data_IF_701410121460
#
_entry.id   IF_701410121460
#
_cell.length_a   1.000
_cell.length_b   1.000
_cell.length_c   1.000
_cell.angle_alpha   90.00
_cell.angle_beta   90.00
_cell.angle_gamma   90.00
#
_symmetry.space_group_name_H-M   'P 1'
#
loop_
_entity.id
_entity.type
_entity.pdbx_description
1 polymer ?
#
# COMPACT_ATOMS: atom_id res chain seq x y z
N UNK A 1 6.35 -33.74 8.89
CA UNK A 1 5.19 -33.64 8.70
C UNK A 1 4.00 -32.92 9.01
N UNK A 2 3.38 -32.62 8.40
CA UNK A 2 1.65 -31.53 8.68
C UNK A 2 1.42 -32.17 10.11
N UNK A 3 0.81 -31.41 10.90
CA UNK A 3 0.45 -31.52 12.12
C UNK A 3 -1.20 -31.85 11.75
N UNK A 4 -1.73 -31.64 10.77
CA UNK A 4 -3.43 -32.26 10.77
C UNK A 4 -3.07 -33.19 9.06
N UNK A 5 -4.02 -33.78 9.30
CA UNK A 5 -4.40 -34.48 8.14
C UNK A 5 -5.67 -35.07 7.40
N UNK A 6 -5.95 -34.68 6.04
CA UNK A 6 -6.95 -34.92 5.50
C UNK A 6 -7.99 -35.40 5.68
N UNK A 7 -9.61 -34.66 5.94
CA UNK A 7 -10.43 -35.87 6.94
C UNK A 7 -10.55 -35.54 7.90
N UNK A 8 -9.50 -35.20 8.92
CA UNK A 8 -9.68 -34.68 9.98
C UNK A 8 -10.63 -33.25 10.61
N UNK A 9 -11.36 -33.74 11.78
CA UNK A 9 -12.19 -32.92 11.96
C UNK A 9 -11.75 -32.18 13.53
N UNK A 10 -11.51 -30.72 13.20
CA UNK A 10 -11.10 -29.98 14.47
C UNK A 10 -12.60 -29.13 14.70
N UNK A 11 -12.87 -29.53 16.58
CA UNK A 11 -13.81 -28.61 17.09
C UNK A 11 -13.28 -27.00 16.71
N UNK A 12 -14.79 -26.24 16.66
CA UNK A 12 -14.36 -24.70 16.98
C UNK A 12 -14.90 -24.26 18.54
N UNK A 13 -14.59 -22.66 18.84
CA UNK A 13 -15.07 -22.63 20.07
C UNK A 13 -16.15 -22.64 19.86
N UNK A 14 -17.39 -22.64 18.93
CA UNK A 14 -18.51 -22.80 18.84
C UNK A 14 -18.87 -24.11 18.75
N UNK A 15 -19.45 -24.73 20.15
CA UNK A 15 -19.14 -26.36 20.54
C UNK A 15 -20.01 -27.22 19.89
N UNK A 16 -20.58 -26.56 18.64
CA UNK A 16 -21.59 -27.45 17.80
C UNK A 16 -21.12 -27.60 16.34
N UNK A 17 -19.62 -26.79 16.18
CA UNK A 17 -19.22 -26.54 14.74
C UNK A 17 -18.09 -27.52 14.94
N UNK A 18 -17.60 -27.78 13.58
CA UNK A 18 -16.17 -28.38 13.34
C UNK A 18 -15.75 -28.42 11.99
N UNK A 19 -14.40 -27.86 11.92
CA UNK A 19 -13.80 -27.79 10.53
C UNK A 19 -13.31 -29.11 9.70
N UNK A 20 -13.18 -29.29 8.88
CA UNK A 20 -12.99 -30.43 7.96
C UNK A 20 -12.04 -30.60 7.40
N UNK A 21 -10.33 -31.17 7.60
CA UNK A 21 -9.15 -30.27 6.85
C UNK A 21 -9.51 -31.16 5.29
N UNK A 22 -8.89 -30.66 4.39
CA UNK A 22 -8.96 -30.70 2.98
C UNK A 22 -8.07 -30.57 2.25
N UNK A 23 -6.93 -30.35 2.91
CA UNK A 23 -5.68 -29.93 1.91
C UNK A 23 -4.23 -29.57 2.98
N UNK A 24 -3.37 -29.86 2.97
CA UNK A 24 -2.25 -28.56 3.38
C UNK A 24 -1.92 -27.44 2.46
N UNK A 25 -1.74 -26.74 2.47
CA UNK A 25 -1.43 -25.42 1.38
C UNK A 25 -0.29 -25.20 1.76
N UNK A 26 0.26 -24.92 2.87
CA UNK A 26 1.78 -23.97 3.32
C UNK A 26 1.80 -23.86 4.59
N UNK A 27 3.72 -24.06 4.57
CA UNK A 27 4.10 -23.77 6.29
C UNK A 27 4.82 -22.09 6.16
N UNK A 28 4.64 -21.56 7.56
CA UNK A 28 5.32 -20.47 7.68
C UNK A 28 5.88 -20.98 8.96
N UNK A 29 6.90 -19.81 9.91
CA UNK A 29 7.61 -19.51 11.14
C UNK A 29 6.27 -19.90 12.47
N UNK A 30 5.69 -19.36 12.42
CA UNK A 30 4.17 -19.81 13.71
C UNK A 30 3.33 -20.52 13.14
N UNK A 31 3.01 -21.01 12.12
CA UNK A 31 2.11 -22.55 11.56
C UNK A 31 2.38 -22.88 10.12
N UNK A 32 1.00 -23.63 10.38
CA UNK A 32 1.15 -24.29 9.04
C UNK A 32 -0.58 -23.86 8.27
N UNK A 33 -0.89 -24.06 6.88
CA UNK A 33 -2.00 -23.49 6.44
C UNK A 33 -2.70 -24.23 5.77
N UNK A 34 -3.98 -24.90 5.97
CA UNK A 34 -4.65 -25.88 5.06
C UNK A 34 -6.07 -24.97 4.41
N UNK A 35 -6.42 -25.78 3.53
CA UNK A 35 -7.77 -25.62 3.37
C UNK A 35 -8.47 -26.17 4.00
N UNK A 36 -9.92 -25.79 4.14
CA UNK A 36 -11.04 -26.38 5.15
C UNK A 36 -12.21 -26.33 4.32
N UNK A 37 -13.17 -27.01 4.96
CA UNK A 37 -14.65 -27.22 4.89
C UNK A 37 -14.95 -26.63 6.41
N UNK A 38 -15.73 -25.17 6.13
CA UNK A 38 -16.37 -24.84 7.13
C UNK A 38 -17.63 -24.33 6.73
N UNK A 39 -19.29 -25.09 7.30
CA UNK A 39 -20.09 -24.95 7.34
C UNK A 39 -20.56 -24.54 5.84
N UNK A 40 -19.99 -25.41 4.92
CA UNK A 40 -19.98 -25.68 3.47
C UNK A 40 -19.08 -24.84 3.01
N UNK A 41 -18.85 -23.86 3.20
CA UNK A 41 -17.78 -22.70 2.62
C UNK A 41 -15.68 -23.45 2.46
N UNK A 42 -15.76 -23.51 1.40
CA UNK A 42 -13.60 -23.07 1.41
C UNK A 42 -13.32 -22.03 2.08
N UNK A 43 -12.67 -22.26 3.19
CA UNK A 43 -11.75 -21.20 4.24
C UNK A 43 -10.26 -21.97 4.13
N UNK A 44 -9.69 -21.36 4.46
CA UNK A 44 -8.31 -21.75 5.51
C UNK A 44 -8.17 -21.19 6.82
N UNK A 45 -7.46 -22.51 7.30
CA UNK A 45 -6.94 -22.73 8.89
C UNK A 45 -5.82 -22.20 8.79
N UNK A 46 -5.22 -21.43 9.64
CA UNK A 46 -3.71 -21.21 10.61
C UNK A 46 -3.88 -21.76 11.38
N UNK A 47 -2.93 -22.70 11.54
CA UNK A 47 -2.46 -24.19 12.80
C UNK A 47 -1.73 -24.38 13.27
N UNK A 48 -1.44 -23.22 14.64
CA UNK A 48 -0.06 -23.11 15.19
C UNK A 48 0.59 -24.32 15.38
N UNK A 49 2.16 -23.91 15.44
CA UNK A 49 3.25 -25.01 15.85
C UNK A 49 3.56 -24.98 17.17
N UNK A 50 4.18 -25.69 17.62
CA UNK A 50 4.79 -26.31 18.90
C UNK A 50 6.44 -25.40 18.99
N UNK A 51 6.46 -24.53 20.17
CA UNK A 51 5.71 -24.48 21.19
C UNK A 51 4.93 -23.41 20.56
N UNK A 52 3.13 -23.67 20.67
CA UNK A 52 2.11 -22.63 20.67
C UNK A 52 2.47 -21.23 21.16
N UNK A 53 1.90 -20.39 20.72
CA UNK A 53 1.64 -18.96 21.29
C UNK A 53 0.96 -18.76 22.48
N UNK A 54 1.20 -17.77 23.70
CA UNK A 54 0.79 -17.91 25.30
C UNK A 54 -0.66 -17.61 24.75
N UNK A 55 -1.58 -17.72 26.01
CA UNK A 55 -3.15 -17.64 26.25
C UNK A 55 -3.22 -16.33 25.95
N UNK A 56 -2.32 -15.37 26.42
CA UNK A 56 -2.81 -13.73 26.38
C UNK A 56 -2.70 -13.67 24.73
N UNK A 57 -2.00 -14.35 23.88
CA UNK A 57 -2.22 -13.97 22.44
C UNK A 57 -3.69 -14.95 22.01
N UNK A 58 -3.79 -16.53 22.43
CA UNK A 58 -5.01 -16.57 22.08
C UNK A 58 -6.61 -15.92 22.66
N UNK A 59 -6.09 -15.02 23.31
CA UNK A 59 -7.19 -13.97 24.19
C UNK A 59 -7.45 -12.69 23.06
N UNK A 60 -6.58 -12.27 22.98
CA UNK A 60 -6.43 -11.15 21.51
C UNK A 60 -6.62 -11.40 20.37
N UNK A 61 -6.65 -12.87 19.91
CA UNK A 61 -7.49 -13.22 18.92
C UNK A 61 -8.48 -13.46 18.84
N UNK A 62 -9.08 -13.69 20.27
CA UNK A 62 -10.43 -13.89 20.16
C UNK A 62 -11.17 -12.75 20.14
N UNK A 63 -10.98 -11.56 21.08
CA UNK A 63 -11.55 -10.15 20.40
C UNK A 63 -11.02 -9.94 18.86
N UNK A 64 -10.30 -9.98 18.30
CA UNK A 64 -10.06 -9.81 17.09
C UNK A 64 -11.39 -10.10 16.32
N UNK A 65 -11.88 -11.61 16.09
CA UNK A 65 -12.98 -12.41 15.79
C UNK A 65 -14.04 -11.43 15.87
N UNK A 66 -14.37 -11.01 17.46
CA UNK A 66 -15.75 -10.24 18.16
C UNK A 66 -15.67 -8.84 17.35
N UNK A 67 -14.30 -8.22 17.19
CA UNK A 67 -14.00 -7.07 16.12
C UNK A 67 -14.50 -6.79 15.12
N UNK A 68 -14.44 -8.00 14.44
CA UNK A 68 -14.04 -7.97 12.81
C UNK A 68 -13.01 -7.41 12.43
N UNK A 69 -13.20 -7.67 11.15
CA UNK A 69 -11.98 -6.66 10.06
C UNK A 69 -12.07 -5.15 10.30
N UNK A 70 -10.52 -4.30 10.09
CA UNK A 70 -11.25 -3.21 9.45
C UNK A 70 -11.28 -2.69 8.67
N UNK A 71 -11.23 -3.37 7.66
CA UNK A 71 -12.27 -3.29 6.62
C UNK A 71 -11.77 -4.28 5.57
N UNK A 72 -12.19 -4.47 4.05
CA UNK A 72 -12.36 -5.54 3.06
C UNK A 72 -10.73 -6.45 2.52
N UNK A 73 -9.93 -5.43 2.83
CA UNK A 73 -8.11 -5.94 2.18
C UNK A 73 -8.05 -6.53 3.79
N UNK A 74 -8.53 -6.88 4.54
CA UNK A 74 -7.61 -7.53 6.07
C UNK A 74 -8.21 -9.24 5.83
N UNK A 75 -7.54 -9.95 5.48
CA UNK A 75 -8.11 -11.53 5.81
C UNK A 75 -8.27 -11.89 7.29
N UNK A 76 -9.21 -11.25 7.61
CA UNK A 76 -9.33 -11.37 8.72
C UNK A 76 -9.59 -12.76 9.80
N UNK A 77 -9.28 -13.19 10.88
CA UNK A 77 -9.94 -14.24 11.93
C UNK A 77 -11.54 -13.99 11.78
N UNK A 78 -11.98 -15.38 11.15
CA UNK A 78 -13.46 -15.70 11.47
C UNK A 78 -13.71 -16.09 12.13
N UNK A 79 -13.06 -17.21 13.21
CA UNK A 79 -13.49 -18.13 14.08
C UNK A 79 -12.07 -18.62 14.72
N UNK A 80 -12.41 -18.98 15.63
CA UNK A 80 -11.14 -20.05 16.54
C UNK A 80 -11.23 -21.38 16.58
N UNK A 81 -10.28 -22.24 16.18
CA UNK A 81 -10.57 -23.54 17.02
C UNK A 81 -10.83 -23.40 18.31
N UNK A 82 -11.09 -24.98 18.97
CA UNK A 82 -10.65 -25.30 20.10
C UNK A 82 -9.81 -25.87 20.25
N UNK A 83 -8.65 -25.47 21.54
CA UNK A 83 -7.34 -26.17 21.85
C UNK A 83 -7.84 -28.23 21.65
N UNK A 84 -6.88 -28.70 20.62
CA UNK A 84 -6.84 -29.46 19.81
C UNK A 84 -5.82 -30.00 19.80
N UNK A 85 -4.92 -31.29 20.01
CA UNK A 85 -4.04 -31.74 20.13
C UNK A 85 -2.61 -30.83 20.46
N UNK A 86 -3.11 -30.21 21.58
CA UNK A 86 -2.27 -29.52 22.50
C UNK A 86 -1.77 -28.04 21.32
N UNK A 87 -2.68 -28.13 20.55
CA UNK A 87 -2.07 -26.81 19.51
C UNK A 87 -3.87 -26.44 19.64
N UNK A 88 -3.65 -25.21 18.69
CA UNK A 88 -4.74 -23.94 17.84
C UNK A 88 -4.78 -23.53 17.02
N UNK A 89 -5.76 -22.77 16.31
CA UNK A 89 -5.97 -22.09 15.11
C UNK A 89 -7.26 -21.03 14.66
N UNK A 90 -7.05 -20.82 13.51
CA UNK A 90 -7.80 -19.26 12.93
C UNK A 90 -8.53 -19.95 12.25
N UNK A 91 -9.37 -19.91 11.69
CA UNK A 91 -10.44 -19.73 10.40
C UNK A 91 -10.51 -18.32 9.84
N UNK A 92 -9.91 -18.26 8.59
CA UNK A 92 -10.32 -17.10 7.81
C UNK A 92 -10.36 -17.15 6.39
N UNK A 93 -11.01 -16.59 5.45
CA UNK A 93 -11.28 -16.78 4.31
C UNK A 93 -10.32 -17.12 3.22
N UNK A 94 -10.79 -17.97 2.47
CA UNK A 94 -9.25 -18.58 1.57
C UNK A 94 -8.95 -17.62 0.04
N UNK A 95 -7.75 -17.34 0.34
CA UNK A 95 -7.12 -15.96 -0.72
C UNK A 95 -7.40 -16.97 -1.91
N UNK A 96 -8.00 -15.90 -3.04
CA UNK A 96 -8.25 -15.78 -4.31
C UNK A 96 -6.78 -16.18 -5.07
N UNK A 97 -6.63 -17.28 -5.99
CA UNK A 97 -5.43 -17.47 -6.90
C UNK A 97 -5.38 -16.13 -7.75
N UNK A 98 -5.91 -15.11 -8.27
CA UNK A 98 -5.56 -13.82 -8.58
C UNK A 98 -4.60 -12.90 -8.26
N UNK A 99 -4.64 -12.90 -6.84
CA UNK A 99 -3.68 -12.49 -5.40
C UNK A 99 -2.28 -13.14 -6.04
N UNK A 100 -1.32 -12.15 -5.78
CA UNK A 100 0.03 -13.17 -6.05
C UNK A 100 0.90 -12.67 -4.90
N UNK A 101 1.85 -12.80 -3.74
CA UNK A 101 2.69 -12.80 -2.83
C UNK A 101 3.78 -11.68 -3.20
N UNK A 102 3.55 -10.67 -2.41
CA UNK A 102 4.33 -9.18 -2.57
C UNK A 102 5.71 -9.77 -3.13
N UNK A 103 6.67 -10.78 -2.39
CA UNK A 103 7.58 -11.35 -2.94
C UNK A 103 7.77 -11.75 -3.92
N UNK A 104 6.76 -12.04 -4.94
CA UNK A 104 6.89 -12.33 -6.25
C UNK A 104 7.18 -10.37 -7.50
N UNK A 105 6.91 -9.71 -6.73
CA UNK A 105 7.58 -8.90 -7.32
C UNK A 105 8.79 -8.49 -7.03
N UNK A 106 8.95 -8.51 -5.86
CA UNK A 106 10.52 -8.42 -5.57
C UNK A 106 11.39 -9.02 -6.35
N UNK A 107 11.21 -10.58 -6.89
CA UNK A 107 11.88 -11.30 -7.43
C UNK A 107 11.29 -11.26 -9.08
N UNK A 108 10.93 -10.37 -9.40
CA UNK A 108 10.55 -10.40 -11.01
C UNK A 108 9.49 -11.49 -11.12
N UNK A 109 8.99 -12.02 -10.10
CA UNK A 109 8.11 -13.11 -10.90
C UNK A 109 7.03 -13.25 -11.46
N UNK A 110 6.54 -11.54 -11.11
CA UNK A 110 5.13 -11.01 -10.87
C UNK A 110 5.18 -9.72 -11.40
N UNK A 111 4.22 -8.83 -12.15
CA UNK A 111 4.53 -7.58 -12.45
C UNK A 111 2.87 -6.85 -12.26
N UNK A 112 3.20 -5.40 -12.39
CA UNK A 112 1.65 -4.79 -12.21
C UNK A 112 1.65 -4.39 -13.60
N UNK A 113 0.55 -4.43 -14.08
CA UNK A 113 -0.15 -4.75 -15.26
C UNK A 113 0.14 -3.13 -15.95
N UNK A 114 0.41 -2.20 -15.07
CA UNK A 114 0.38 -0.43 -15.61
C UNK A 114 1.00 0.02 -13.83
N UNK A 115 1.63 0.93 -14.20
CA UNK A 115 1.97 2.54 -12.83
C UNK A 115 0.68 3.04 -11.96
N UNK A 116 -0.28 2.38 -13.00
CA UNK A 116 -1.49 3.22 -12.19
C UNK A 116 -1.80 2.15 -11.14
N UNK A 117 -2.10 0.92 -11.77
CA UNK A 117 -2.29 -0.48 -10.48
C UNK A 117 -1.46 -0.30 -9.71
N UNK A 118 -0.06 -0.15 -10.15
CA UNK A 118 0.86 -0.20 -8.45
C UNK A 118 0.37 0.93 -7.55
N UNK A 119 0.66 2.34 -7.87
CA UNK A 119 -0.16 3.44 -7.11
C UNK A 119 -1.59 3.00 -6.37
N UNK A 120 -2.34 2.21 -7.39
CA UNK A 120 -3.68 1.51 -6.48
C UNK A 120 -3.63 0.77 -5.62
N UNK A 121 -2.50 -0.27 -6.10
CA UNK A 121 -2.06 -1.10 -4.68
C UNK A 121 -1.31 -0.18 -3.27
N UNK A 122 -0.45 0.97 -3.99
CA UNK A 122 0.06 1.56 -2.67
C UNK A 122 -1.53 2.07 -2.05
N UNK A 123 -2.00 2.90 -2.60
CA UNK A 123 -3.43 3.39 -1.83
C UNK A 123 -4.00 2.05 -0.83
N UNK A 124 -4.66 1.12 -1.62
CA UNK A 124 -5.49 0.22 -0.72
C UNK A 124 -4.64 -0.01 0.23
N UNK A 125 -3.11 -0.18 0.63
CA UNK A 125 -2.17 -0.60 1.94
C UNK A 125 -2.30 0.54 2.33
N UNK A 126 -2.03 1.87 1.78
CA UNK A 126 -1.94 3.39 3.26
C UNK A 126 -3.69 3.41 3.89
N UNK A 127 -4.38 3.22 2.86
CA UNK A 127 -5.70 3.36 3.80
C UNK A 127 -6.13 2.04 4.42
N UNK A 128 -6.02 1.02 4.22
CA UNK A 128 -6.08 -0.09 4.82
C UNK A 128 -5.49 0.17 6.41
N UNK A 129 -4.04 0.48 6.65
CA UNK A 129 -3.46 1.61 7.85
C UNK A 129 -3.81 2.23 8.68
N UNK A 130 -3.60 3.47 7.82
CA UNK A 130 -5.04 4.58 8.27
C UNK A 130 -6.09 3.86 9.03
N UNK A 131 -7.03 3.07 8.75
CA UNK A 131 -8.18 2.62 9.51
C UNK A 131 -8.23 1.68 10.40
N UNK A 132 -6.43 0.82 10.24
CA UNK A 132 -6.04 0.19 11.41
C UNK A 132 -5.87 1.07 12.31
N UNK A 133 -4.92 1.59 12.24
CA UNK A 133 -4.64 3.16 13.37
C UNK A 133 -6.04 3.92 13.64
N UNK A 134 -6.61 4.41 12.76
CA UNK A 134 -7.55 5.10 13.65
C UNK A 134 -8.56 4.10 14.36
N UNK A 135 -8.83 3.04 14.53
CA UNK A 135 -9.67 1.77 15.56
C UNK A 135 -8.28 2.39 16.64
N UNK A 136 -7.57 2.38 16.57
CA UNK A 136 -6.60 1.92 18.44
C UNK A 136 -5.85 0.96 18.15
N UNK A 137 -5.58 0.02 16.50
CA UNK A 137 -4.64 -1.21 16.44
C UNK A 137 -3.50 -0.65 16.19
N UNK A 138 -2.30 -1.55 16.40
CA UNK A 138 -1.30 -1.68 15.49
C UNK A 138 -0.79 -2.95 14.93
N UNK A 139 -0.31 -3.46 13.59
CA UNK A 139 0.04 -4.46 13.16
C UNK A 139 0.90 -5.78 13.75
N UNK A 140 2.19 -4.76 14.35
CA UNK A 140 2.91 -5.11 14.84
C UNK A 140 4.12 -6.00 13.88
N UNK A 141 3.92 -6.75 13.35
CA UNK A 141 4.93 -7.30 12.49
C UNK A 141 4.25 -7.61 10.75
N UNK A 142 4.81 -6.25 10.48
CA UNK A 142 4.58 -5.50 9.07
C UNK A 142 5.92 -5.86 8.45
N UNK A 143 5.53 -7.13 7.31
CA UNK A 143 7.12 -7.64 6.41
C UNK A 143 6.10 -7.92 5.18
N UNK A 144 7.22 -8.34 4.26
CA UNK A 144 6.48 -8.43 2.50
C UNK A 144 5.68 -9.77 2.75
N UNK A 145 5.69 -10.84 3.66
CA UNK A 145 4.86 -11.63 3.33
C UNK A 145 3.31 -11.76 4.03
N UNK A 146 3.42 -10.93 4.67
CA UNK A 146 1.62 -10.51 5.40
C UNK A 146 1.23 -9.79 3.66
N UNK A 147 1.68 -9.47 2.50
CA UNK A 147 1.32 -8.71 1.95
C UNK A 147 0.72 -9.62 0.78
N UNK A 148 -0.56 -9.67 0.43
CA UNK A 148 -0.94 -10.31 -1.58
C UNK A 148 -1.67 -9.18 -2.14
N UNK A 149 -1.39 -9.06 -3.23
CA UNK A 149 -1.60 -8.29 -4.32
C UNK A 149 -1.82 -8.71 -5.81
N UNK A 150 -3.40 -8.07 -6.28
CA UNK A 150 -3.52 -8.50 -7.24
C UNK A 150 -3.36 -7.11 -8.38
N UNK A 151 -2.25 -7.82 -9.01
CA UNK A 151 -1.10 -7.22 -10.37
C UNK A 151 -2.06 -6.81 -11.79
N UNK A 152 -3.46 -6.79 -11.63
CA UNK A 152 -4.22 -5.88 -12.45
C UNK A 152 -5.46 -5.14 -12.37
N UNK A 153 -5.48 -5.00 -10.85
CA UNK A 153 -6.37 -4.20 -10.43
C UNK A 153 -5.85 -3.17 -9.82
N UNK A 154 -5.20 -3.79 -8.55
CA UNK A 154 -4.25 -3.15 -7.32
C UNK A 154 -4.59 -3.46 -6.28
N UNK A 155 -5.66 -4.46 -6.02
CA UNK A 155 -6.41 -4.85 -5.08
C UNK A 155 -5.59 -5.50 -3.77
N UNK A 156 -5.53 -5.53 -2.71
CA UNK A 156 -4.75 -6.16 -1.65
C UNK A 156 -5.04 -7.37 -1.03
N UNK A 157 -4.55 -8.07 -0.45
CA UNK A 157 -5.30 -9.14 0.62
C UNK A 157 -4.11 -8.55 1.63
N UNK A 158 -4.49 -8.20 3.03
CA UNK A 158 -3.20 -8.06 4.15
C UNK A 158 -3.42 -9.81 5.27
N UNK A 159 -2.58 -10.22 5.86
CA UNK A 159 -2.45 -11.77 5.97
C UNK A 159 -1.93 -11.45 7.56
N UNK A 160 -1.44 -12.66 8.20
CA UNK A 160 -0.87 -12.55 9.37
C UNK A 160 -1.65 -11.47 10.46
N UNK A 161 -2.61 -11.16 10.52
CA UNK A 161 -3.73 -10.14 11.42
C UNK A 161 -3.80 -11.02 12.47
N UNK A 162 -3.30 -12.39 12.71
CA UNK A 162 -3.20 -12.62 14.41
C UNK A 162 -2.12 -11.62 15.19
N UNK A 163 -1.09 -10.87 14.24
CA UNK A 163 -0.56 -10.54 15.19
C UNK A 163 -1.10 -8.76 15.51
N UNK A 164 -1.89 -8.73 14.91
CA UNK A 164 -2.61 -6.92 15.59
C UNK A 164 -3.36 -7.04 16.94
N UNK A 165 -2.76 -5.96 17.50
CA UNK A 165 -3.47 -5.74 18.90
C UNK A 165 -3.84 -4.33 19.42
N UNK A 166 -4.19 -4.31 20.24
CA UNK A 166 -4.41 -2.94 20.93
C UNK A 166 -3.44 -1.75 21.30
N UNK A 167 -3.61 -0.85 20.94
CA UNK A 167 -2.20 0.15 21.10
C UNK A 167 -1.56 0.39 22.26
N UNK A 168 -0.38 -0.49 22.72
CA UNK A 168 0.26 -0.58 23.89
C UNK A 168 0.22 -1.72 24.28
N UNK A 169 -0.36 -2.96 23.72
CA UNK A 169 -0.42 -4.00 23.52
C UNK A 169 0.96 -4.93 23.36
N UNK A 170 1.84 -5.64 23.91
CA UNK A 170 2.72 -6.67 22.73
C UNK A 170 2.63 -7.74 23.29
N UNK A 171 2.15 -8.46 22.14
CA UNK A 171 2.10 -9.87 22.24
C UNK A 171 3.33 -11.00 22.05
N UNK A 172 4.43 -9.98 22.19
CA UNK A 172 5.71 -10.95 22.58
C UNK A 172 6.15 -11.35 21.01
N UNK A 173 5.64 -10.63 19.88
CA UNK A 173 5.79 -10.60 18.70
C UNK A 173 7.52 -10.53 18.45
N UNK A 174 8.45 -10.96 17.75
CA UNK A 174 9.04 -9.97 17.20
C UNK A 174 9.25 -10.25 15.76
N UNK A 175 9.00 -8.62 15.07
CA UNK A 175 8.96 -8.57 13.65
C UNK A 175 10.40 -8.62 12.94
N UNK A 176 10.40 -8.81 12.00
CA UNK A 176 11.39 -9.17 10.56
C UNK A 176 12.44 -7.87 10.92
N UNK A 177 13.71 -8.16 11.30
CA UNK A 177 14.71 -7.40 11.50
C UNK A 177 14.68 -6.28 10.45
N UNK A 178 14.80 -6.37 9.05
CA UNK A 178 14.61 -5.90 7.99
C UNK A 178 13.78 -4.71 8.10
N UNK A 179 12.07 -5.09 8.71
CA UNK A 179 11.00 -4.28 8.04
C UNK A 179 10.66 -3.15 9.96
N UNK A 180 11.39 -3.84 10.69
CA UNK A 180 11.43 -3.18 12.15
C UNK A 180 12.07 -1.93 12.32
N UNK A 181 11.00 -0.83 12.92
CA UNK A 181 11.81 0.30 13.37
C UNK A 181 13.20 0.50 13.94
N UNK A 182 13.94 0.99 13.88
CA UNK A 182 15.15 1.04 14.78
C UNK A 182 15.23 0.93 16.20
N UNK A 183 14.50 1.36 16.82
CA UNK A 183 13.88 1.45 18.06
C UNK A 183 13.51 -0.04 18.71
N UNK A 184 12.94 -0.69 17.81
CA UNK A 184 12.42 -1.86 18.28
C UNK A 184 13.53 -3.03 17.79
N UNK A 185 14.88 -2.67 16.55
CA UNK A 185 15.44 -3.69 16.70
C UNK A 185 16.50 -3.40 17.64
N UNK A 186 16.93 -2.82 18.44
CA UNK A 186 17.90 -2.65 19.86
C UNK A 186 16.90 -2.22 21.45
N UNK A 187 15.71 -2.82 20.99
CA UNK A 187 14.78 -3.24 22.03
C UNK A 187 14.45 -1.83 23.22
N UNK A 188 14.64 -0.91 22.36
CA UNK A 188 14.44 0.34 23.20
C UNK A 188 12.88 0.84 23.58
N UNK A 189 12.17 0.34 22.29
CA UNK A 189 10.50 0.31 22.27
C UNK A 189 10.01 -1.12 21.83
N UNK A 190 8.29 -1.70 22.16
CA UNK A 190 7.77 -2.52 21.70
C UNK A 190 7.05 -2.11 20.58
N UNK A 191 6.74 -3.01 19.39
CA UNK A 191 5.66 -2.69 18.12
C UNK A 191 4.60 -2.11 18.57
N UNK A 192 4.07 -0.85 18.11
CA UNK A 192 3.21 0.07 18.14
C UNK A 192 2.89 0.95 16.74
N UNK A 193 2.09 1.60 17.10
CA UNK A 193 1.54 2.30 15.38
C UNK A 193 2.56 3.23 15.20
N UNK A 194 3.15 3.89 15.64
CA UNK A 194 4.47 4.52 15.15
C UNK A 194 5.85 3.65 14.42
N UNK A 195 5.70 2.60 15.18
CA UNK A 195 6.95 1.45 13.95
C UNK A 195 5.79 0.73 13.38
N UNK A 196 4.45 0.21 12.98
CA UNK A 196 3.92 0.10 12.31
C UNK A 196 4.06 1.69 10.78
N UNK A 197 4.39 2.56 11.10
CA UNK A 197 4.36 3.78 9.75
C UNK A 197 5.68 3.62 9.11
N UNK A 198 6.75 3.29 10.34
CA UNK A 198 7.94 2.83 9.75
C UNK A 198 8.50 1.88 8.93
N UNK A 199 7.51 0.56 9.14
CA UNK A 199 7.83 -0.74 8.75
C UNK A 199 6.92 -0.48 7.03
N UNK A 200 5.37 0.22 6.75
CA UNK A 200 4.93 0.60 5.73
C UNK A 200 5.46 1.48 5.04
N UNK A 201 6.47 2.11 5.96
CA UNK A 201 7.22 3.04 4.84
C UNK A 201 8.36 1.80 3.94
N UNK A 202 8.81 0.66 4.90
CA UNK A 202 9.71 0.40 4.12
C UNK A 202 8.98 -0.87 2.69
N UNK A 203 7.86 -1.21 3.50
CA UNK A 203 6.95 -1.99 2.46
C UNK A 203 6.50 -1.19 1.21
N UNK A 204 6.45 0.56 0.88
CA UNK A 204 5.90 0.94 0.11
C UNK A 204 7.34 1.32 -0.74
N UNK A 205 8.46 1.15 -0.23
CA UNK A 205 9.72 1.73 -0.74
C UNK A 205 10.11 0.44 -1.85
N UNK A 206 9.51 -0.69 -1.28
CA UNK A 206 10.00 -1.58 -1.83
C UNK A 206 9.18 -2.11 -3.03
N UNK A 207 7.92 -1.91 -3.25
CA UNK A 207 6.96 -1.73 -3.87
C UNK A 207 7.64 -1.11 -5.15
N UNK A 208 7.77 0.31 -4.66
CA UNK A 208 7.99 1.71 -5.89
C UNK A 208 9.14 1.21 -7.08
N UNK A 209 10.34 0.79 -6.00
CA UNK A 209 11.54 0.80 -6.02
C UNK A 209 12.65 -0.81 -6.26
N UNK A 210 11.53 -1.88 -5.69
CA UNK A 210 12.25 -2.93 -5.66
C UNK A 210 13.32 -3.50 -4.51
N UNK A 211 13.65 -2.52 -4.16
CA UNK A 211 15.16 -2.44 -3.32
C UNK A 211 15.16 -2.29 -1.94
N UNK A 212 15.65 -2.72 -1.08
CA UNK A 212 15.52 -1.85 0.42
C UNK A 212 15.75 -0.65 0.99
N UNK A 213 15.53 0.09 1.45
CA UNK A 213 15.86 1.47 1.64
C UNK A 213 17.17 1.99 2.40
N UNK A 214 17.05 0.81 3.42
CA UNK A 214 18.72 0.95 4.18
C UNK A 214 19.69 -0.14 3.67
N UNK A 215 19.73 -0.79 2.28
CA UNK A 215 20.64 -1.76 1.99
C UNK A 215 21.31 -1.04 0.51
N UNK A 216 22.55 -0.53 0.81
CA UNK A 216 23.43 -0.21 -0.14
C UNK A 216 25.01 -0.38 0.11
N UNK A 217 25.85 0.21 -0.43
CA UNK A 217 27.35 -0.31 -0.96
C UNK A 217 28.00 -0.01 0.59
N UNK A 218 27.13 0.16 1.84
CA UNK A 218 28.40 -0.17 3.12
C UNK A 218 27.09 -1.46 3.23
N UNK A 219 26.38 -2.17 2.78
CA UNK A 219 25.96 -3.20 3.79
C UNK A 219 25.66 -4.39 3.19
N UNK A 220 26.17 -4.08 2.17
CA UNK A 220 26.60 -5.38 1.30
C UNK A 220 27.88 -6.28 1.29
N UNK A 221 28.60 -5.72 2.21
CA UNK A 221 29.75 -6.42 2.15
C UNK A 221 29.83 -7.15 3.78
N UNK A 222 28.59 -7.11 4.35
CA UNK A 222 28.70 -7.40 5.93
C UNK A 222 27.73 -8.74 5.82
N UNK A 223 27.95 -10.05 5.88
CA UNK A 223 27.08 -11.10 6.49
C UNK A 223 25.67 -10.77 7.50
N UNK A 224 24.69 -11.47 6.82
CA UNK A 224 23.77 -11.32 7.93
C UNK A 224 23.06 -11.96 9.24
N UNK A 225 23.86 -11.69 9.80
CA UNK A 225 23.85 -12.54 11.46
C UNK A 225 22.91 -11.40 12.31
N UNK A 226 22.60 -11.97 13.19
CA UNK A 226 21.61 -11.23 14.23
C UNK A 226 22.48 -9.59 14.82
N UNK A 227 23.22 -9.76 15.12
CA UNK A 227 24.06 -9.13 15.50
C UNK A 227 24.96 -7.81 14.52
N UNK A 228 25.24 -8.25 13.49
CA UNK A 228 25.16 -7.28 12.06
C UNK A 228 23.65 -6.86 11.72
N UNK A 229 22.86 -7.55 12.03
CA UNK A 229 21.26 -7.16 11.48
C UNK A 229 20.89 -5.79 12.66
N UNK A 230 21.26 -6.16 13.89
CA UNK A 230 21.08 -5.16 14.82
C UNK A 230 21.97 -3.69 14.89
N UNK A 231 22.85 -3.76 14.46
CA UNK A 231 23.73 -2.78 14.28
C UNK A 231 23.41 -2.07 12.63
N UNK A 232 23.30 -2.52 11.83
CA UNK A 232 22.63 -1.77 9.86
C UNK A 232 21.03 -1.59 10.56
N UNK A 233 20.32 -2.09 11.21
CA UNK A 233 18.86 -1.55 10.96
C UNK A 233 18.12 -1.17 12.11
N UNK A 234 19.11 -0.89 13.33
CA UNK A 234 18.97 -0.71 15.04
C UNK A 234 19.77 0.31 15.12
N UNK A 235 21.03 0.09 15.33
CA UNK A 235 22.01 0.88 16.15
C UNK A 235 22.75 2.34 15.10
N UNK A 236 23.00 2.01 13.27
CA UNK A 236 23.40 2.85 12.23
C UNK A 236 22.82 2.79 11.54
N UNK A 237 21.53 2.80 10.95
CA UNK A 237 20.38 2.45 9.84
C UNK A 237 20.81 3.53 9.08
N UNK A 238 21.11 3.43 7.65
CA UNK A 238 22.12 4.53 6.73
C UNK A 238 20.69 4.42 5.63
N UNK A 239 19.88 5.89 4.85
CA UNK A 239 19.33 5.28 3.94
C UNK A 239 20.13 5.85 2.71
N UNK A 240 19.59 5.16 1.42
CA UNK A 240 20.54 4.86 0.49
C UNK A 240 20.42 6.20 -0.29
N UNK A 241 19.58 7.12 -0.14
CA UNK A 241 19.33 8.02 -0.38
C UNK A 241 19.11 9.43 0.19
N UNK A 242 19.87 9.22 1.41
CA UNK A 242 19.81 10.75 2.41
C UNK A 242 21.03 11.85 1.46
N UNK A 243 20.44 12.66 1.34
CA UNK A 243 20.81 14.41 1.39
C UNK A 243 21.79 14.56 2.04
N UNK A 244 22.46 14.20 2.91
CA UNK A 244 23.41 14.69 4.09
C UNK A 244 24.23 13.36 4.08
N UNK A 245 23.90 12.37 3.67
CA UNK A 245 24.77 10.84 4.05
C UNK A 245 25.14 10.43 2.70
N UNK A 246 26.08 10.05 2.21
CA UNK A 246 26.57 9.26 0.87
C UNK A 246 27.61 7.68 1.40
N UNK A 247 27.46 7.81 2.65
CA UNK A 247 28.31 6.15 3.11
C UNK A 247 27.20 5.04 2.65
N UNK A 248 26.47 4.80 2.04
CA UNK A 248 24.98 4.11 1.72
C UNK A 248 24.72 3.88 0.58
N UNK A 249 25.22 4.48 0.06
CA UNK A 249 24.58 4.88 -1.60
C UNK A 249 24.47 3.51 -2.50
N UNK A 250 23.44 3.51 -3.27
CA UNK A 250 23.13 2.41 -3.80
C UNK A 250 24.25 1.72 -4.72
N UNK A 251 24.72 0.53 -4.70
CA UNK A 251 25.72 -0.50 -5.93
C UNK A 251 25.26 -0.44 -6.89
N UNK A 252 25.99 0.09 -7.95
CA UNK A 252 25.39 -0.48 -9.73
C UNK A 252 25.00 -1.74 -9.43
N UNK A 253 26.08 -2.55 -9.02
CA UNK A 253 25.84 -4.28 -9.19
C UNK A 253 24.91 -4.57 -8.43
N UNK A 254 24.71 -4.37 -7.48
CA UNK A 254 23.72 -5.00 -6.21
C UNK A 254 22.64 -4.60 -6.44
N UNK A 255 22.38 -2.86 -6.91
CA UNK A 255 20.86 -2.67 -6.70
C UNK A 255 20.93 -1.53 -7.63
N UNK A 256 20.89 -1.94 -9.08
CA UNK A 256 20.33 -1.88 -10.63
C UNK A 256 18.97 -1.18 -10.55
N UNK A 257 17.94 -1.86 -9.61
CA UNK A 257 16.56 -1.30 -9.91
C UNK A 257 16.08 -0.12 -9.09
N UNK A 258 16.48 -0.24 -7.75
CA UNK A 258 16.65 1.49 -7.55
C UNK A 258 16.41 2.44 -7.84
N UNK A 259 18.35 2.26 -8.81
CA UNK A 259 19.09 3.34 -9.11
C UNK A 259 18.50 4.01 -10.50
N UNK A 260 17.93 3.03 -11.21
CA UNK A 260 16.77 3.27 -12.12
C UNK A 260 15.61 3.53 -12.36
N UNK A 261 14.91 3.49 -10.86
CA UNK A 261 13.90 3.48 -10.66
C UNK A 261 13.35 5.13 -9.62
N UNK A 262 14.36 5.21 -9.30
CA UNK A 262 14.20 6.32 -8.14
C UNK A 262 14.24 7.74 -9.53
N UNK A 263 14.91 7.51 -10.38
CA UNK A 263 14.46 9.16 -11.33
C UNK A 263 13.19 9.12 -12.07
N UNK A 264 12.63 8.06 -11.71
CA UNK A 264 11.23 7.92 -12.95
C UNK A 264 10.11 8.53 -11.93
N UNK A 265 10.05 8.03 -10.85
CA UNK A 265 8.76 8.56 -9.82
C UNK A 265 9.25 10.07 -9.50
N UNK A 266 8.21 10.36 -9.23
CA UNK A 266 8.02 12.27 -9.04
C UNK A 266 8.66 12.71 -7.98
N UNK A 267 9.05 13.94 -7.59
CA UNK A 267 9.90 14.38 -6.68
C UNK A 267 9.20 14.78 -5.74
N UNK A 268 8.11 14.71 -5.48
CA UNK A 268 7.27 14.50 -4.32
C UNK A 268 6.89 12.96 -3.65
N UNK A 269 6.92 11.97 -4.41
CA UNK A 269 7.21 10.17 -4.15
C UNK A 269 8.39 10.77 -3.08
N UNK A 270 9.62 10.87 -3.56
CA UNK A 270 10.96 10.60 -3.50
C UNK A 270 10.99 11.54 -1.97
N UNK A 271 10.51 12.88 -2.01
CA UNK A 271 10.79 13.66 -0.83
C UNK A 271 10.17 13.11 0.23
N UNK A 272 9.00 12.70 -0.05
CA UNK A 272 8.28 11.77 1.11
C UNK A 272 9.27 10.92 1.63
N UNK A 273 9.91 9.83 0.94
CA UNK A 273 10.79 8.93 1.08
C UNK A 273 11.84 9.17 2.06
N UNK A 274 12.43 10.85 1.66
CA UNK A 274 13.62 10.89 1.63
C UNK A 274 13.02 11.84 3.81
N UNK A 275 12.13 11.97 4.00
CA UNK A 275 11.50 12.27 5.39
C UNK A 275 11.15 11.12 5.85
N UNK A 276 11.14 9.73 5.40
CA UNK A 276 10.36 9.01 6.30
C UNK A 276 11.73 8.02 6.61
N UNK A 277 13.11 8.18 5.57
CA UNK A 277 14.13 7.08 5.99
C UNK A 277 15.39 8.31 7.03
N UNK A 278 14.74 10.00 6.91
CA UNK A 278 16.13 10.87 7.52
C UNK A 278 15.47 11.01 8.92
N UNK A 279 14.47 12.28 8.63
CA UNK A 279 13.73 12.98 10.00
C UNK A 279 13.22 11.87 10.52
N UNK A 280 12.28 10.74 10.00
CA UNK A 280 11.32 10.16 10.33
C UNK A 280 12.03 8.89 11.16
N UNK A 281 13.08 8.47 10.96
CA UNK A 281 13.93 7.54 11.44
C UNK A 281 14.68 8.27 12.55
N UNK A 282 15.10 9.10 12.55
CA UNK A 282 15.62 9.96 14.09
C UNK A 282 14.66 10.25 15.20
N UNK A 283 13.15 10.78 14.80
CA UNK A 283 12.52 11.07 15.36
C UNK A 283 10.81 10.25 15.12
N UNK A 284 9.97 9.51 16.21
CA UNK A 284 9.12 9.14 15.98
C UNK A 284 7.90 9.94 15.68
N UNK A 285 7.78 10.95 16.24
CA UNK A 285 7.03 12.43 15.57
C UNK A 285 6.65 12.81 14.55
N UNK A 286 8.09 12.73 13.59
CA UNK A 286 8.62 13.14 12.40
C UNK A 286 8.19 11.92 11.57
N UNK A 287 8.02 11.03 11.74
CA UNK A 287 7.25 9.99 10.71
C UNK A 287 5.95 10.36 10.04
N UNK A 288 6.51 9.59 8.86
CA UNK A 288 5.34 9.62 7.45
C UNK A 288 3.84 9.43 8.21
N UNK A 289 3.01 10.02 8.21
CA UNK A 289 1.63 9.63 8.66
C UNK A 289 0.87 8.86 7.16
N UNK A 290 -0.08 8.34 7.01
CA UNK A 290 -1.27 7.10 6.12
C UNK A 290 -1.30 8.64 5.19
N UNK A 291 -1.72 9.25 6.02
CA UNK A 291 -2.39 10.57 5.06
C UNK A 291 -1.03 11.63 4.07
N UNK A 292 0.08 11.68 4.86
CA UNK A 292 0.57 12.12 3.71
C UNK A 292 1.25 11.26 2.91
N UNK A 293 1.29 9.90 3.09
CA UNK A 293 1.33 8.93 1.98
C UNK A 293 0.27 8.98 1.23
N UNK A 294 -0.91 9.26 1.23
CA UNK A 294 -2.44 9.17 0.58
C UNK A 294 -1.66 10.58 0.07
N UNK A 295 -1.38 11.50 0.26
CA UNK A 295 -0.75 12.78 -0.61
C UNK A 295 0.41 12.61 -1.44
N UNK A 296 0.98 12.03 -0.96
CA UNK A 296 2.33 11.98 -2.14
C UNK A 296 1.87 11.13 -3.20
N UNK A 297 0.59 10.08 -2.81
CA UNK A 297 0.33 9.37 -3.92
C UNK A 297 -0.51 10.14 -4.93
N UNK A 298 -1.49 10.70 -4.34
CA UNK A 298 -2.28 11.60 -5.41
C UNK A 298 -1.48 12.30 -6.21
N UNK A 299 -0.75 13.26 -5.46
CA UNK A 299 0.38 13.53 -6.87
C UNK A 299 1.08 13.13 -7.49
N UNK A 300 1.70 11.53 -7.14
CA UNK A 300 2.13 10.89 -8.26
C UNK A 300 1.46 10.33 -9.13
N UNK A 301 0.04 9.94 -8.82
CA UNK A 301 -1.15 9.52 -9.82
C UNK A 301 -1.39 10.83 -10.63
N UNK A 302 -1.56 11.97 -10.12
CA UNK A 302 -1.55 13.36 -10.80
C UNK A 302 -0.73 13.58 -11.71
N UNK A 303 0.92 12.83 -12.09
CA UNK A 303 1.74 13.23 -12.81
C UNK A 303 2.05 11.96 -13.74
N UNK A 304 0.95 10.95 -13.92
CA UNK A 304 1.08 9.46 -14.43
C UNK A 304 0.26 10.16 -15.53
N UNK A 305 0.98 10.08 -17.14
CA UNK A 305 0.27 10.04 -18.57
C UNK A 305 0.34 8.51 -19.45
N UNK A 306 -0.63 8.41 -19.89
CA UNK A 306 0.00 7.63 -21.41
C UNK A 306 0.48 8.14 -22.57
N UNK A 307 1.35 8.15 -23.04
CA UNK A 307 2.15 8.96 -24.34
C UNK A 307 2.49 7.76 -24.85
N UNK A 308 2.15 7.40 -26.31
CA UNK A 308 2.40 6.71 -27.24
C UNK A 308 2.02 5.06 -26.59
N UNK A 309 1.07 5.01 -26.28
CA UNK A 309 0.64 3.46 -25.55
C UNK A 309 1.71 3.45 -24.42
N UNK A 310 2.18 4.02 -23.48
CA UNK A 310 3.34 4.10 -22.43
C UNK A 310 3.14 4.89 -21.41
N UNK A 311 2.75 4.54 -19.88
CA UNK A 311 2.62 5.18 -19.09
C UNK A 311 4.06 5.71 -18.86
N UNK A 312 4.15 6.94 -18.55
CA UNK A 312 5.34 7.78 -17.92
C UNK A 312 4.92 8.74 -17.03
N UNK A 313 5.62 9.18 -15.95
CA UNK A 313 5.60 10.50 -15.35
C UNK A 313 5.95 12.14 -15.95
N UNK A 314 5.07 12.74 -15.78
CA UNK A 314 5.53 13.69 -16.44
C UNK A 314 5.29 15.17 -15.11
N UNK A 315 6.31 15.42 -14.54
CA UNK A 315 6.77 16.66 -13.79
C UNK A 315 5.85 18.05 -13.86
N UNK A 316 4.39 17.78 -13.47
CA UNK A 316 3.91 18.89 -13.43
C UNK A 316 4.38 20.34 -12.81
N UNK A 317 5.42 20.44 -12.15
CA UNK A 317 5.72 21.86 -11.45
C UNK A 317 7.34 22.10 -12.23
N UNK A 318 7.77 20.94 -12.93
CA UNK A 318 9.02 21.35 -13.33
C UNK A 318 8.68 22.36 -15.02
N UNK A 319 9.61 23.25 -14.92
CA UNK A 319 9.62 24.29 -15.94
C UNK A 319 10.25 23.78 -17.05
N UNK A 320 9.29 22.69 -17.72
CA UNK A 320 9.34 21.72 -18.88
C UNK A 320 8.43 21.89 -19.64
N UNK A 321 8.62 21.58 -21.10
CA UNK A 321 7.46 22.00 -22.10
C UNK A 321 6.49 20.69 -21.61
N UNK A 322 5.50 20.94 -22.10
CA UNK A 322 4.19 20.02 -21.70
C UNK A 322 4.10 18.84 -22.88
N UNK A 323 3.92 17.82 -22.59
CA UNK A 323 4.33 17.09 -23.65
C UNK A 323 3.20 17.12 -25.08
N UNK A 324 3.23 17.04 -26.12
CA UNK A 324 2.74 17.01 -27.17
C UNK A 324 1.54 15.95 -27.35
N UNK A 325 0.06 16.60 -27.48
CA UNK A 325 -1.26 15.87 -26.77
C UNK A 325 -1.26 16.00 -25.32
N UNK A 326 -0.84 16.71 -24.39
CA UNK A 326 -1.05 16.64 -23.16
C UNK A 326 -1.83 18.27 -23.00
N UNK A 327 -2.13 18.49 -21.56
CA UNK A 327 -2.48 19.58 -21.16
C UNK A 327 -2.43 19.68 -19.71
N UNK A 328 -2.15 20.95 -18.61
CA UNK A 328 -2.21 20.50 -17.30
C UNK A 328 -3.22 21.05 -16.56
N UNK A 329 -3.89 20.01 -15.65
CA UNK A 329 -4.45 20.94 -15.07
C UNK A 329 -4.16 21.18 -13.52
N UNK A 330 -3.98 22.79 -13.13
CA UNK A 330 -3.68 23.20 -11.74
C UNK A 330 -4.93 23.54 -11.19
N UNK A 331 -4.55 23.15 -9.94
CA UNK A 331 -6.09 23.23 -8.98
C UNK A 331 -4.83 23.71 -7.55
N UNK A 332 -5.68 24.01 -6.31
CA UNK A 332 -5.42 24.94 -5.41
C UNK A 332 -4.03 24.19 -4.51
N UNK A 333 -4.30 22.53 -4.46
CA UNK A 333 -3.48 21.33 -3.91
C UNK A 333 -3.13 20.63 -4.96
N UNK A 334 -3.12 20.80 -5.85
CA UNK A 334 -2.57 19.53 -7.36
C UNK A 334 -2.43 20.09 -8.25
N UNK A 335 -1.73 19.50 -9.29
CA UNK A 335 -1.65 19.81 -10.70
C UNK A 335 -1.29 18.65 -10.93
N UNK A 336 -2.46 17.94 -11.84
CA UNK A 336 -2.86 16.50 -12.73
C UNK A 336 -2.54 16.67 -14.11
N UNK A 337 -1.32 15.60 -14.74
CA UNK A 337 -1.58 15.61 -16.22
C UNK A 337 -2.42 15.40 -17.11
N UNK A 338 -3.10 15.98 -17.99
CA UNK A 338 -4.11 15.37 -18.79
C UNK A 338 -3.74 14.89 -20.27
N UNK A 339 -3.78 13.99 -20.20
CA UNK A 339 -3.54 13.21 -22.01
C UNK A 339 -4.83 12.41 -22.31
N UNK A 340 -5.06 11.71 -23.29
CA UNK A 340 -6.16 10.92 -23.76
C UNK A 340 -5.81 9.75 -22.60
N UNK A 341 -7.24 9.61 -21.98
CA UNK A 341 -7.81 8.32 -21.03
C UNK A 341 -6.50 8.63 -19.60
N UNK A 342 -6.76 9.72 -19.37
CA UNK A 342 -6.05 10.16 -18.03
C UNK A 342 -7.43 10.16 -17.67
N UNK A 343 -7.56 9.96 -15.88
CA UNK A 343 -8.44 10.58 -14.95
C UNK A 343 -8.08 11.63 -13.88
N UNK A 344 -9.90 12.47 -13.56
CA UNK A 344 -9.09 13.40 -12.22
C UNK A 344 -10.01 12.46 -11.43
N UNK A 345 -10.06 12.41 -9.90
CA UNK A 345 -10.33 11.67 -8.73
C UNK A 345 -11.02 12.76 -8.41
N UNK A 346 -12.46 12.35 -6.94
CA UNK A 346 -12.89 13.29 -6.02
C UNK A 346 -12.42 14.24 -5.21
N UNK A 347 -10.85 13.64 -4.68
CA UNK A 347 -10.10 14.31 -3.99
C UNK A 347 -9.58 15.71 -4.94
N UNK A 348 -9.54 15.82 -6.30
CA UNK A 348 -8.72 16.60 -7.26
C UNK A 348 -10.02 17.77 -7.07
N UNK A 349 -11.52 17.35 -7.54
CA UNK A 349 -12.48 18.05 -7.76
C UNK A 349 -13.26 18.48 -6.60
N UNK A 350 -12.78 17.94 -5.56
CA UNK A 350 -13.01 18.47 -3.89
C UNK A 350 -12.27 18.24 -3.15
N UNK A 351 -11.76 19.30 -2.53
CA UNK A 351 -10.26 19.53 -1.59
C UNK A 351 -10.48 19.21 -0.39
N UNK A 352 -11.81 19.03 0.07
CA UNK A 352 -12.15 18.27 1.35
C UNK A 352 -12.72 16.74 1.51
N UNK A 353 -12.30 16.19 0.06
CA UNK A 353 -12.86 14.62 -0.36
C UNK A 353 -11.73 13.68 0.05
N UNK A 354 -11.65 12.86 1.14
CA UNK A 354 -10.88 11.78 1.70
C UNK A 354 -10.70 11.03 0.29
N UNK A 355 -12.05 10.65 -0.65
CA UNK A 355 -12.21 9.86 -1.83
C UNK A 355 -10.77 9.91 -2.46
N UNK A 356 -10.20 9.35 -2.82
CA UNK A 356 -8.97 8.94 -3.48
C UNK A 356 -9.15 8.13 -4.54
N UNK A 357 -10.34 7.44 -4.84
CA UNK A 357 -10.19 6.07 -5.06
C UNK A 357 -11.41 6.42 -6.51
N UNK A 358 -12.63 7.41 -6.47
CA UNK A 358 -13.68 7.44 -6.94
C UNK A 358 -13.33 8.16 -8.27
N UNK A 359 -13.42 8.01 -9.59
CA UNK A 359 -13.36 8.74 -10.94
C UNK A 359 -14.21 9.98 -11.04
N UNK A 360 -13.57 10.97 -10.78
CA UNK A 360 -14.80 12.08 -11.30
C UNK A 360 -14.67 12.56 -12.39
N UNK A 361 -14.09 12.31 -13.36
CA UNK A 361 -13.84 12.50 -14.61
C UNK A 361 -12.68 12.17 -15.27
N UNK A 362 -12.85 12.12 -16.75
CA UNK A 362 -11.98 11.11 -18.10
C UNK A 362 -11.61 12.11 -19.02
N UNK A 363 -9.73 12.07 -19.35
CA UNK A 363 -10.15 12.78 -20.81
C UNK A 363 -10.34 11.64 -21.86
N UNK A 364 -11.00 12.04 -22.48
CA UNK A 364 -11.10 11.91 -24.12
C UNK A 364 -10.12 12.67 -25.73
N UNK A 365 -9.59 12.15 -25.96
CA UNK A 365 -9.62 12.70 -27.69
C UNK A 365 -10.54 12.85 -28.12
N UNK A 366 -10.66 13.56 -29.32
CA UNK A 366 -11.80 13.81 -30.52
C UNK A 366 -11.33 12.39 -31.58
N UNK A 367 -12.61 12.43 -31.76
CA UNK A 367 -12.36 11.30 -32.17
C UNK A 367 -11.73 11.83 -34.10
N UNK A 368 -12.71 13.05 -34.71
CA UNK A 368 -12.11 13.64 -35.59
C UNK A 368 -10.31 14.02 -35.76
N UNK A 369 -10.21 15.07 -34.93
CA UNK A 369 -8.81 15.25 -34.19
C UNK A 369 -8.22 14.99 -32.72
N UNK A 370 -7.39 13.53 -32.61
CA UNK A 370 -6.34 13.10 -31.29
C UNK A 370 -5.71 14.42 -30.59
N UNK A 371 -5.41 15.79 -31.22
CA UNK A 371 -4.86 16.78 -30.84
C UNK A 371 -5.89 17.59 -29.95
N UNK A 372 -7.54 17.42 -29.97
CA UNK A 372 -8.23 18.20 -29.49
C UNK A 372 -8.72 17.02 -28.23
N UNK A 373 -8.36 17.48 -26.54
CA UNK A 373 -8.64 17.22 -25.37
C UNK A 373 -10.12 17.23 -24.94
N UNK A 374 -10.71 16.02 -24.18
CA UNK A 374 -12.50 16.90 -23.70
C UNK A 374 -12.04 16.25 -22.30
N UNK A 375 -13.10 16.92 -21.45
CA UNK A 375 -12.32 16.37 -19.81
C UNK A 375 -14.46 16.32 -19.70
N UNK A 376 -14.57 14.88 -19.21
CA UNK A 376 -16.29 14.58 -19.43
C UNK A 376 -16.11 14.47 -17.66
N UNK A 377 -17.33 15.08 -17.23
CA UNK A 377 -17.93 15.27 -16.24
C UNK A 377 -18.70 13.54 -15.78
N UNK A 378 -18.02 12.89 -14.61
CA UNK A 378 -18.58 11.74 -14.00
C UNK A 378 -19.44 11.99 -12.92
N UNK A 379 -18.86 13.16 -12.64
CA UNK A 379 -19.91 13.42 -11.21
C UNK A 379 -21.13 13.64 -11.36
N UNK A 380 -22.27 13.89 -10.09
CA UNK A 380 -23.52 14.53 -10.22
C UNK A 380 -23.23 16.01 -10.32
N UNK A 381 -22.37 16.72 -9.86
CA UNK A 381 -22.23 18.11 -10.01
C UNK A 381 -21.69 18.84 -10.93
N UNK A 382 -23.14 19.83 -11.64
CA UNK A 382 -22.80 20.67 -12.61
C UNK A 382 -21.23 21.37 -12.91
N UNK A 383 -20.44 21.47 -13.40
CA UNK A 383 -19.22 22.04 -13.54
C UNK A 383 -18.94 23.49 -14.11
N UNK A 384 -19.15 24.32 -13.61
CA UNK A 384 -19.40 25.38 -14.66
C UNK A 384 -17.89 26.04 -14.96
N UNK A 385 -17.95 26.27 -16.39
CA UNK A 385 -16.95 26.69 -17.09
C UNK A 385 -16.73 28.31 -17.73
N UNK A 386 -15.48 28.49 -17.89
CA UNK A 386 -15.05 30.26 -17.88
C UNK A 386 -14.11 29.94 -19.09
N UNK A 387 -14.47 30.51 -20.54
CA UNK A 387 -13.33 29.72 -21.63
C UNK A 387 -12.78 31.20 -21.52
N UNK A 388 -11.43 31.19 -22.26
CA UNK A 388 -10.22 32.18 -22.24
C UNK A 388 -10.77 33.78 -22.81
N UNK A 389 -11.86 33.51 -23.89
CA UNK A 389 -12.54 34.63 -24.29
C UNK A 389 -13.73 35.23 -23.27
N UNK A 390 -14.05 34.76 -21.97
CA UNK A 390 -14.86 35.27 -21.14
C UNK A 390 -16.47 34.28 -21.01
N UNK A 391 -16.75 33.74 -22.07
CA UNK A 391 -17.89 32.77 -22.07
C UNK A 391 -17.99 31.97 -21.37
N UNK A 392 -19.22 31.89 -20.63
CA UNK A 392 -19.18 30.89 -19.46
C UNK A 392 -20.51 29.98 -19.98
N UNK A 393 -20.06 28.13 -19.62
CA UNK A 393 -20.86 27.24 -19.71
C UNK A 393 -21.21 25.85 -18.71
N UNK A 394 -22.20 25.63 -18.94
CA UNK A 394 -22.17 24.69 -17.67
C UNK A 394 -22.20 23.21 -18.55
N UNK A 395 -21.31 22.31 -17.75
CA UNK A 395 -21.13 21.53 -17.51
C UNK A 395 -21.91 19.97 -17.15
N UNK A 396 -23.19 19.20 -17.53
CA UNK A 396 -23.85 18.32 -16.77
C UNK A 396 -22.83 16.92 -16.60
N UNK A 397 -23.28 16.21 -15.46
CA UNK A 397 -22.93 14.63 -15.62
C UNK A 397 -22.93 14.34 -17.34
N UNK A 398 -21.90 13.48 -17.45
CA UNK A 398 -21.55 12.94 -19.07
C UNK A 398 -20.92 13.87 -20.24
N UNK A 399 -21.49 15.36 -19.42
CA UNK A 399 -21.14 16.23 -20.94
C UNK A 399 -19.26 16.40 -20.54
N UNK A 400 -19.00 17.28 -21.65
CA UNK A 400 -17.75 17.53 -22.08
C UNK A 400 -17.08 18.61 -21.82
N UNK A 401 -16.15 19.23 -21.37
CA UNK A 401 -15.04 20.74 -21.79
C UNK A 401 -14.34 20.33 -21.97
N UNK A 402 -13.64 21.39 -23.32
CA UNK A 402 -12.71 20.89 -24.28
C UNK A 402 -11.38 22.12 -23.45
N UNK A 403 -10.14 21.41 -23.45
CA UNK A 403 -8.99 21.80 -22.23
C UNK A 403 -8.23 22.29 -23.33
N UNK A 404 -9.01 23.93 -23.77
CA UNK A 404 -7.97 24.46 -24.42
C UNK A 404 -7.08 25.41 -23.25
N UNK A 405 -5.85 25.84 -23.35
CA UNK A 405 -5.00 26.49 -22.61
C UNK A 405 -6.12 28.26 -22.05
N UNK A 406 -5.98 28.06 -20.59
CA UNK A 406 -6.60 29.17 -20.05
C UNK A 406 -8.03 28.91 -19.43
N UNK A 407 -8.55 27.76 -20.00
CA UNK A 407 -10.02 27.43 -19.41
C UNK A 407 -10.07 27.63 -17.68
N UNK A 408 -11.02 27.87 -17.18
CA UNK A 408 -11.16 27.65 -15.75
C UNK A 408 -12.35 26.73 -15.65
N UNK A 409 -12.29 25.86 -14.70
CA UNK A 409 -13.29 24.94 -14.49
C UNK A 409 -13.53 24.96 -12.98
N UNK A 410 -14.68 25.45 -12.38
CA UNK A 410 -15.31 25.70 -11.02
C UNK A 410 -15.91 24.01 -11.20
N UNK A 411 -15.63 22.63 -10.07
CA UNK A 411 -15.79 21.72 -10.07
C UNK A 411 -16.68 21.78 -9.04
N UNK A 412 -17.76 22.71 -8.50
CA UNK A 412 -18.33 22.56 -7.14
C UNK A 412 -17.61 23.62 -5.92
N UNK A 413 -17.00 24.28 -6.35
CA UNK A 413 -15.74 24.89 -4.89
C UNK A 413 -14.60 24.36 -4.83
N UNK A 414 -13.72 23.77 -5.73
CA UNK A 414 -12.61 23.58 -6.70
C UNK A 414 -12.79 24.38 -7.48
N UNK A 415 -11.85 25.71 -7.88
CA UNK A 415 -11.40 25.97 -9.06
C UNK A 415 -10.12 25.43 -9.62
N UNK A 416 -10.24 25.12 -11.01
CA UNK A 416 -8.79 24.30 -11.63
C UNK A 416 -8.88 24.94 -13.25
N UNK A 417 -7.68 25.62 -13.39
CA UNK A 417 -7.16 26.16 -14.58
C UNK A 417 -5.86 25.49 -15.60
N UNK A 418 -6.59 25.10 -16.61
CA UNK A 418 -6.42 24.30 -17.96
C UNK A 418 -4.98 25.07 -18.37
N UNK A 419 -3.87 24.56 -18.19
CA UNK A 419 -2.43 24.90 -19.27
C UNK A 419 -1.91 24.19 -20.24
#
# INVERSE_FOLDING_TARGET
MPSLVKGERIPTIAMSESVEVVEYLAAGGQGEVYKINYNGKMCALKWYKKPVPPDAFYDNLANNVKKGAPNKHYLWPLMLTAKYKGSYGYIMELRPSKYREFGEFLLDLSRFSSYEVMIQAAFNIVESFRILHSKGYSYQDVNEGGFFVNPIDGDVLICDNDNVAEYGDALGIAGKCRYMAPEVVINQTRPNTHTDRFSLAVILFRLFYLDHPLEGQYTINFPLTDAIGAQLYGVDPLFIYDPNNDRNRPDPEAHPNVIRRWKMFPPDLQVTFIKAFTKGMKNINNRVTEVEWEEALVKARGMLVKLNGKEQFVNAYAKQEIPKGCRFLKLPEYAVVLGNDSKIYSCHVDQYSADYMTVAGIVKASLSNKDVLGLGNLTANIWKVKMPDGQTMEVPKNGYVKLDPGVEIDFGGTVGKIY
#
